data_IF_256170142016
#
_entry.id   IF_256170142016
#
_cell.length_a   1.000
_cell.length_b   1.000
_cell.length_c   1.000
_cell.angle_alpha   90.00
_cell.angle_beta   90.00
_cell.angle_gamma   90.00
#
_symmetry.space_group_name_H-M   'P 1'
#
loop_
_entity.id
_entity.type
_entity.pdbx_description
1 polymer ?
#
# COMPACT_ATOMS: atom_id res chain seq x y z
N UNK A 1 -39.36 -4.58 59.92
CA UNK A 1 -40.41 -4.87 59.58
C UNK A 1 -40.34 -4.74 57.96
N UNK A 2 -40.88 -6.30 57.51
CA UNK A 2 -40.71 -6.27 56.12
C UNK A 2 -41.13 -5.31 54.85
N UNK A 3 -39.94 -5.30 53.74
CA UNK A 3 -41.15 -5.49 52.54
C UNK A 3 -40.44 -5.68 51.38
N UNK A 4 -40.93 -6.54 50.62
CA UNK A 4 -40.73 -7.81 50.02
C UNK A 4 -39.31 -7.35 48.55
N UNK A 5 -38.40 -8.46 48.41
CA UNK A 5 -37.75 -8.15 46.94
C UNK A 5 -37.75 -8.79 45.92
N UNK A 6 -38.70 -8.81 45.04
CA UNK A 6 -39.14 -9.35 43.76
C UNK A 6 -37.83 -9.14 42.64
N UNK A 7 -37.43 -10.25 42.32
CA UNK A 7 -36.26 -10.10 40.80
C UNK A 7 -34.94 -8.96 41.21
N UNK A 8 -34.12 -10.33 40.70
CA UNK A 8 -32.91 -10.30 40.23
C UNK A 8 -31.97 -11.31 39.53
N UNK A 9 -32.22 -11.97 38.29
CA UNK A 9 -31.26 -12.77 37.95
C UNK A 9 -30.21 -13.13 38.56
N UNK A 10 -30.34 -14.98 38.82
CA UNK A 10 -28.69 -15.21 38.96
C UNK A 10 -27.53 -15.40 38.32
N UNK A 11 -26.62 -15.69 38.50
CA UNK A 11 -25.48 -15.44 38.13
C UNK A 11 -25.30 -16.97 36.82
N UNK A 12 -25.31 -16.42 35.53
CA UNK A 12 -25.61 -17.17 34.12
C UNK A 12 -24.34 -17.72 34.35
N UNK A 13 -24.35 -18.99 34.71
CA UNK A 13 -23.37 -20.11 34.23
C UNK A 13 -22.91 -20.09 32.27
N UNK A 14 -21.75 -19.23 32.01
CA UNK A 14 -21.57 -19.53 30.55
C UNK A 14 -21.45 -21.03 30.40
N UNK A 15 -21.89 -21.17 29.16
CA UNK A 15 -21.10 -22.61 28.70
C UNK A 15 -20.10 -22.21 27.94
N UNK A 16 -19.48 -23.98 28.24
CA UNK A 16 -18.04 -23.72 27.65
C UNK A 16 -18.03 -23.71 26.51
N UNK A 17 -17.09 -22.78 25.92
CA UNK A 17 -16.25 -22.72 24.65
C UNK A 17 -16.09 -23.82 23.74
N UNK A 18 -16.14 -24.51 22.42
CA UNK A 18 -15.69 -25.49 21.97
C UNK A 18 -14.21 -25.12 21.49
N UNK A 19 -13.74 -26.85 21.51
CA UNK A 19 -12.21 -26.41 20.94
C UNK A 19 -11.73 -25.90 19.88
N UNK A 20 -10.84 -25.25 19.53
CA UNK A 20 -10.78 -24.03 18.51
C UNK A 20 -9.65 -25.46 17.43
N UNK A 21 -10.69 -25.36 16.35
CA UNK A 21 -10.21 -26.55 15.61
C UNK A 21 -9.71 -25.42 14.10
N UNK A 22 -8.13 -25.39 13.49
CA UNK A 22 -7.77 -24.63 12.64
C UNK A 22 -8.41 -24.69 11.34
N UNK A 23 -8.96 -24.24 10.30
CA UNK A 23 -9.27 -24.36 9.29
C UNK A 23 -8.28 -25.51 8.07
N UNK A 24 -9.06 -26.76 7.95
CA UNK A 24 -8.43 -27.76 6.76
C UNK A 24 -8.30 -26.61 5.53
N UNK A 25 -7.19 -27.03 4.93
CA UNK A 25 -6.76 -25.89 3.92
C UNK A 25 -7.94 -27.23 2.76
N UNK A 26 -8.53 -26.35 1.77
CA UNK A 26 -9.24 -26.89 0.76
C UNK A 26 -8.33 -27.82 -0.26
N UNK A 27 -9.17 -29.06 -0.73
CA UNK A 27 -8.14 -29.48 -1.57
C UNK A 27 -7.82 -28.39 -3.26
N UNK A 28 -6.58 -28.50 -3.86
CA UNK A 28 -6.27 -28.21 -5.17
C UNK A 28 -7.81 -28.68 -5.81
N UNK A 29 -8.44 -27.06 -6.51
CA UNK A 29 -9.21 -27.30 -7.58
C UNK A 29 -8.25 -27.68 -8.70
N UNK A 30 -9.43 -28.48 -9.71
CA UNK A 30 -8.73 -28.74 -11.09
C UNK A 30 -8.94 -27.61 -11.89
N UNK A 31 -8.16 -26.71 -13.23
CA UNK A 31 -8.71 -25.90 -13.49
C UNK A 31 -9.86 -25.89 -14.80
N UNK A 32 -10.80 -25.62 -14.85
CA UNK A 32 -11.86 -25.33 -15.46
C UNK A 32 -11.30 -24.59 -16.97
N UNK A 33 -10.88 -25.23 -17.83
CA UNK A 33 -11.45 -24.66 -19.37
C UNK A 33 -12.36 -23.81 -19.79
N UNK A 34 -12.90 -22.52 -19.50
CA UNK A 34 -13.79 -22.32 -21.08
C UNK A 34 -13.06 -21.20 -21.95
N UNK A 35 -12.69 -21.86 -22.86
CA UNK A 35 -12.34 -21.22 -24.05
C UNK A 35 -13.75 -20.66 -24.30
N UNK A 36 -13.73 -19.18 -24.90
CA UNK A 36 -13.26 -18.85 -26.24
C UNK A 36 -13.78 -17.37 -26.90
N UNK A 37 -12.54 -16.63 -27.00
CA UNK A 37 -12.35 -15.86 -28.02
C UNK A 37 -13.29 -14.20 -27.85
N UNK A 38 -12.28 -13.23 -27.77
CA UNK A 38 -12.82 -11.92 -28.03
C UNK A 38 -11.45 -11.46 -28.87
N UNK A 39 -10.93 -11.68 -29.88
CA UNK A 39 -9.63 -11.18 -31.01
C UNK A 39 -9.57 -9.49 -30.84
N UNK A 40 -8.93 -9.17 -30.13
CA UNK A 40 -8.53 -7.40 -31.00
C UNK A 40 -6.90 -7.44 -30.92
N UNK A 41 -6.74 -7.69 -32.34
CA UNK A 41 -5.59 -7.26 -32.98
C UNK A 41 -5.20 -5.91 -32.98
N UNK A 42 -4.15 -5.16 -32.71
CA UNK A 42 -3.45 -3.55 -32.79
C UNK A 42 -1.70 -4.19 -33.02
N UNK A 43 -1.49 -4.23 -34.03
CA UNK A 43 -0.20 -3.46 -34.22
C UNK A 43 1.18 -3.71 -33.27
N UNK A 44 2.08 -4.85 -33.29
CA UNK A 44 3.82 -5.06 -33.40
C UNK A 44 4.04 -3.56 -33.99
N UNK A 45 4.90 -2.39 -33.70
CA UNK A 45 6.06 -2.13 -34.17
C UNK A 45 7.21 -1.94 -34.07
N UNK A 46 8.02 -2.60 -35.00
CA UNK A 46 9.64 -3.07 -34.49
C UNK A 46 10.22 -1.90 -34.64
N UNK A 47 11.39 -2.28 -33.56
CA UNK A 47 12.85 -2.14 -34.04
C UNK A 47 13.63 -0.78 -33.95
N UNK A 48 14.37 -0.56 -33.11
CA UNK A 48 15.86 0.27 -33.51
C UNK A 48 16.06 0.91 -32.28
N UNK A 49 17.94 1.40 -31.77
CA UNK A 49 18.85 0.26 -32.21
C UNK A 49 19.61 0.93 -30.86
N UNK A 50 20.58 0.26 -30.60
CA UNK A 50 22.11 -0.07 -29.76
C UNK A 50 21.93 -0.28 -28.66
N UNK A 51 22.99 -1.07 -27.87
CA UNK A 51 23.79 -1.88 -28.45
C UNK A 51 24.54 -2.41 -27.45
N UNK A 52 25.28 -3.83 -26.82
CA UNK A 52 25.41 -4.91 -27.84
C UNK A 52 26.02 -5.81 -27.39
N UNK A 53 26.40 -6.90 -27.75
CA UNK A 53 26.89 -8.15 -27.81
C UNK A 53 28.34 -8.40 -27.18
N UNK A 54 28.33 -9.92 -26.95
CA UNK A 54 29.20 -10.84 -26.94
C UNK A 54 30.38 -11.56 -25.88
N UNK A 55 29.61 -12.95 -25.78
CA UNK A 55 30.17 -13.59 -24.55
C UNK A 55 29.83 -14.84 -24.71
N UNK A 56 31.20 -15.49 -26.04
CA UNK A 56 31.15 -17.20 -26.45
C UNK A 56 31.16 -18.46 -25.49
N UNK A 57 30.53 -19.70 -26.08
CA UNK A 57 30.58 -20.79 -25.77
C UNK A 57 32.39 -20.50 -25.11
N UNK A 58 32.58 -21.30 -24.12
CA UNK A 58 34.12 -22.40 -23.70
C UNK A 58 33.17 -23.33 -22.73
N UNK A 59 32.94 -24.38 -22.81
CA UNK A 59 33.11 -25.31 -21.44
C UNK A 59 34.80 -25.41 -21.18
N UNK A 60 35.32 -25.03 -20.02
CA UNK A 60 36.76 -25.76 -19.45
C UNK A 60 36.47 -25.36 -17.88
N UNK A 61 36.90 -26.13 -16.96
CA UNK A 61 36.59 -26.10 -16.21
C UNK A 61 38.44 -25.50 -15.68
N UNK A 62 38.48 -24.43 -14.63
CA UNK A 62 39.03 -24.22 -13.43
C UNK A 62 38.58 -22.58 -13.38
N UNK A 63 38.31 -22.49 -11.48
CA UNK A 63 37.69 -21.47 -10.90
C UNK A 63 39.22 -20.54 -11.14
N UNK A 64 38.36 -19.18 -11.09
CA UNK A 64 39.01 -18.22 -10.65
C UNK A 64 38.04 -17.38 -9.95
N UNK A 65 37.85 -16.36 -8.66
CA UNK A 65 37.51 -14.94 -8.25
C UNK A 65 36.60 -14.50 -8.66
N UNK A 66 35.71 -14.50 -7.43
CA UNK A 66 34.34 -13.69 -7.69
C UNK A 66 34.59 -12.17 -8.08
N UNK A 67 35.18 -11.42 -9.27
CA UNK A 67 35.15 -9.96 -9.44
C UNK A 67 33.71 -9.38 -9.15
N UNK A 68 33.56 -8.71 -7.76
CA UNK A 68 32.24 -7.73 -7.46
C UNK A 68 31.42 -7.51 -8.71
N UNK A 69 30.91 -6.98 -9.10
CA UNK A 69 30.28 -6.26 -9.88
C UNK A 69 30.49 -4.87 -9.46
N UNK A 70 31.13 -4.51 -10.08
CA UNK A 70 31.14 -3.10 -10.78
C UNK A 70 30.07 -1.94 -10.74
N UNK A 71 29.21 -1.23 -9.56
CA UNK A 71 27.64 -0.51 -10.04
C UNK A 71 28.69 0.55 -10.67
N UNK A 72 28.25 0.54 -12.10
CA UNK A 72 28.44 1.97 -12.50
C UNK A 72 27.42 2.78 -12.44
N UNK A 73 27.90 4.21 -12.63
CA UNK A 73 27.09 5.14 -12.02
C UNK A 73 25.77 5.05 -12.43
N UNK A 74 24.71 5.30 -11.08
CA UNK A 74 23.54 5.59 -11.40
C UNK A 74 23.04 6.81 -12.64
N UNK A 75 22.75 5.89 -13.67
CA UNK A 75 21.96 6.73 -14.96
C UNK A 75 21.04 8.10 -13.83
N UNK A 76 21.07 9.45 -14.64
CA UNK A 76 20.31 10.55 -13.76
C UNK A 76 19.17 10.06 -14.33
N UNK A 77 18.07 9.41 -13.90
CA UNK A 77 16.74 9.37 -14.17
C UNK A 77 15.96 10.10 -15.05
N UNK A 78 15.88 9.56 -16.33
CA UNK A 78 15.34 10.21 -17.51
C UNK A 78 13.92 10.94 -17.24
N UNK A 79 13.88 12.32 -17.67
CA UNK A 79 12.51 13.34 -17.08
C UNK A 79 11.25 12.28 -17.87
N UNK A 80 11.52 11.62 -18.88
CA UNK A 80 10.02 10.65 -19.28
C UNK A 80 9.91 9.82 -17.70
N UNK A 81 11.47 8.88 -17.47
CA UNK A 81 11.12 7.90 -16.48
C UNK A 81 10.85 8.68 -15.32
N UNK A 82 10.95 9.35 -14.73
CA UNK A 82 10.31 10.31 -13.51
C UNK A 82 8.90 10.36 -13.63
N UNK A 83 8.24 11.14 -15.21
CA UNK A 83 7.07 11.19 -15.38
C UNK A 83 6.37 9.90 -15.06
N UNK A 84 6.78 9.10 -15.80
CA UNK A 84 5.98 7.72 -15.92
C UNK A 84 5.84 6.95 -14.24
N UNK A 85 6.79 7.37 -13.55
CA UNK A 85 6.78 7.10 -11.97
C UNK A 85 5.43 7.90 -11.41
N UNK A 86 5.44 9.61 -11.32
CA UNK A 86 4.83 10.35 -11.10
C UNK A 86 3.17 9.43 -10.95
N UNK A 87 3.36 9.18 -12.73
CA UNK A 87 1.69 8.71 -13.28
C UNK A 87 1.28 7.41 -12.58
N UNK A 88 2.55 6.42 -11.80
CA UNK A 88 2.34 5.34 -11.28
C UNK A 88 1.72 5.48 -9.79
N UNK A 89 2.53 6.31 -9.16
CA UNK A 89 2.45 6.58 -8.04
C UNK A 89 0.76 7.21 -7.55
N UNK A 90 0.89 8.71 -8.37
CA UNK A 90 -0.80 8.90 -8.27
C UNK A 90 -2.20 8.08 -8.44
N UNK A 91 -1.83 7.29 -9.64
CA UNK A 91 -2.56 6.58 -9.91
C UNK A 91 -3.10 5.25 -9.19
N UNK A 92 -2.37 4.64 -8.52
CA UNK A 92 -2.14 3.87 -7.14
C UNK A 92 -2.80 4.87 -5.90
N UNK A 93 -2.43 5.81 -5.91
CA UNK A 93 -2.66 7.14 -4.57
C UNK A 93 -4.34 7.07 -4.90
N UNK A 94 -4.93 7.62 -5.82
CA UNK A 94 -6.53 7.56 -6.57
C UNK A 94 -7.20 6.46 -6.10
N UNK A 95 -6.85 5.50 -6.69
CA UNK A 95 -7.23 3.75 -6.39
C UNK A 95 -7.04 3.86 -4.99
N UNK A 96 -6.39 3.47 -4.20
CA UNK A 96 -6.45 3.58 -2.34
C UNK A 96 -7.37 4.65 -2.25
N UNK A 97 -7.26 6.03 -2.43
CA UNK A 97 -8.65 6.59 -1.50
C UNK A 97 -9.74 6.10 -2.39
N UNK A 98 -9.90 5.80 -3.61
CA UNK A 98 -11.26 5.55 -4.01
C UNK A 98 -12.00 4.31 -3.23
N UNK A 99 -10.89 3.45 -2.99
CA UNK A 99 -11.01 2.10 -2.19
C UNK A 99 -11.82 2.21 -0.82
N UNK A 100 -10.98 3.74 -0.64
CA UNK A 100 -11.66 4.05 1.29
C UNK A 100 -13.08 4.37 1.32
N UNK A 101 -14.05 3.52 1.85
CA UNK A 101 -15.36 4.53 2.64
C UNK A 101 -14.84 5.17 2.95
N UNK A 102 -15.43 6.41 3.85
CA UNK A 102 -15.88 7.37 4.18
C UNK A 102 -15.34 7.00 5.80
N UNK A 103 -14.08 7.07 6.59
CA UNK A 103 -14.12 6.40 8.07
C UNK A 103 -14.84 6.82 8.47
N UNK A 104 -15.59 5.97 9.44
CA UNK A 104 -16.21 6.47 10.58
C UNK A 104 -15.47 5.78 11.94
N UNK A 105 -14.62 4.45 11.65
CA UNK A 105 -14.05 4.29 12.92
C UNK A 105 -12.16 4.24 12.58
N UNK A 106 -11.65 3.94 13.80
CA UNK A 106 -10.12 4.53 13.29
C UNK A 106 -9.35 3.16 12.66
N UNK A 107 -10.02 1.99 13.17
CA UNK A 107 -9.33 0.96 11.85
C UNK A 107 -9.85 1.35 10.77
N UNK A 108 -10.16 1.80 9.70
CA UNK A 108 -10.31 1.92 8.30
C UNK A 108 -9.42 3.08 7.82
N UNK A 109 -8.71 3.68 8.57
CA UNK A 109 -7.15 4.91 7.72
C UNK A 109 -6.12 3.82 7.80
N UNK A 110 -5.80 3.14 8.83
CA UNK A 110 -4.38 2.25 9.01
C UNK A 110 -4.49 1.71 7.66
N UNK A 111 -5.03 0.71 7.41
CA UNK A 111 -5.00 -0.02 5.91
C UNK A 111 -4.21 0.94 5.02
N UNK A 112 -4.94 2.01 4.53
CA UNK A 112 -4.56 3.41 3.49
C UNK A 112 -3.51 3.94 3.75
N UNK A 113 -2.79 4.24 5.19
CA UNK A 113 -1.75 4.93 4.85
C UNK A 113 -0.85 3.37 4.86
N UNK A 114 -0.50 2.32 5.32
CA UNK A 114 -0.06 1.28 4.58
C UNK A 114 0.33 1.15 3.47
N UNK A 115 -0.90 1.32 2.78
CA UNK A 115 -1.07 1.26 1.21
C UNK A 115 -0.18 2.35 0.13
N UNK A 116 -0.43 3.63 0.73
CA UNK A 116 0.57 4.49 0.05
C UNK A 116 1.65 4.76 0.69
N UNK A 117 1.77 4.47 1.55
CA UNK A 117 3.94 4.44 2.06
C UNK A 117 4.31 3.06 1.32
N UNK A 118 3.81 2.02 0.93
CA UNK A 118 3.69 0.55 -0.15
C UNK A 118 4.05 1.21 -1.60
N UNK A 119 3.06 2.38 -1.89
CA UNK A 119 3.27 2.97 -3.29
C UNK A 119 4.37 4.01 -3.54
N UNK A 120 4.82 4.69 -2.15
CA UNK A 120 6.04 5.35 -1.84
C UNK A 120 7.30 4.78 -1.86
N UNK A 121 7.42 4.06 -1.27
CA UNK A 121 8.54 2.74 -1.54
C UNK A 121 8.49 2.26 -2.77
N UNK A 122 7.65 2.02 -3.54
CA UNK A 122 7.64 1.44 -4.88
C UNK A 122 8.22 2.33 -6.30
N UNK A 123 7.94 3.63 -5.74
CA UNK A 123 8.24 5.15 -6.88
C UNK A 123 9.27 5.67 -6.00
N UNK A 124 10.44 5.19 -5.90
CA UNK A 124 11.53 6.52 -5.80
C UNK A 124 12.37 7.28 -6.25
N UNK A 125 12.25 7.27 -7.55
CA UNK A 125 12.49 7.80 -8.49
C UNK A 125 11.13 8.79 -9.36
N UNK A 126 9.95 8.42 -8.48
CA UNK A 126 9.10 9.96 -8.60
C UNK A 126 9.53 11.19 -8.34
N UNK A 127 9.22 12.00 -9.03
CA UNK A 127 9.30 13.35 -8.67
C UNK A 127 9.18 13.78 -7.33
N UNK A 128 10.07 14.61 -6.13
CA UNK A 128 10.33 14.87 -5.39
C UNK A 128 8.80 15.68 -4.35
N UNK A 129 8.21 16.35 -5.19
CA UNK A 129 6.75 16.98 -5.30
C UNK A 129 5.77 16.28 -5.25
N UNK A 130 5.78 15.32 -5.77
CA UNK A 130 4.41 14.14 -5.60
C UNK A 130 5.02 13.14 -4.20
N UNK A 131 6.37 13.07 -4.18
CA UNK A 131 6.15 12.14 -3.16
C UNK A 131 5.84 12.51 -2.00
N UNK A 132 6.47 14.23 -1.68
CA UNK A 132 6.30 15.13 -0.70
C UNK A 132 4.89 14.88 -0.11
N UNK A 133 3.93 15.32 -1.19
CA UNK A 133 2.50 15.64 -1.49
C UNK A 133 1.75 14.48 -0.71
N UNK A 134 2.45 13.07 -1.49
CA UNK A 134 1.81 11.91 -0.67
C UNK A 134 2.49 11.54 0.11
N UNK A 135 3.45 12.02 0.97
CA UNK A 135 3.92 11.71 2.22
C UNK A 135 3.13 12.88 3.11
N UNK A 136 2.76 13.80 2.71
CA UNK A 136 2.12 14.48 3.63
C UNK A 136 0.59 14.01 3.83
N UNK A 137 -0.01 13.10 2.90
CA UNK A 137 -1.50 12.45 2.92
C UNK A 137 -0.93 11.58 3.77
N UNK A 138 -0.04 10.54 4.23
CA UNK A 138 0.18 9.25 5.03
C UNK A 138 0.20 10.22 6.54
N UNK A 139 0.75 11.17 6.86
CA UNK A 139 0.76 11.92 8.14
C UNK A 139 -0.32 12.62 8.57
N UNK A 140 -1.23 12.80 7.28
CA UNK A 140 -2.72 13.08 7.19
C UNK A 140 -3.93 11.79 8.20
N UNK A 141 -2.85 11.08 7.65
CA UNK A 141 -3.97 9.68 7.97
C UNK A 141 -3.65 9.50 9.63
N UNK A 142 -2.70 9.50 9.87
CA UNK A 142 -1.71 9.53 11.05
C UNK A 142 -2.89 10.10 12.30
N UNK A 143 -2.66 11.79 11.28
CA UNK A 143 -3.20 12.65 12.44
C UNK A 143 -4.33 12.81 12.81
N UNK A 144 -5.43 11.97 11.30
CA UNK A 144 -6.99 11.72 11.50
C UNK A 144 -6.85 10.45 12.60
N UNK A 145 -6.25 9.44 12.86
CA UNK A 145 -6.26 8.22 13.24
C UNK A 145 -5.84 8.96 15.11
N UNK A 146 -5.33 9.84 15.12
CA UNK A 146 -5.33 10.43 16.17
C UNK A 146 -6.40 11.49 17.21
N UNK A 147 -6.83 11.98 16.36
CA UNK A 147 -8.94 12.37 16.51
C UNK A 147 -9.65 11.18 17.25
N UNK A 148 -9.36 10.24 16.34
CA UNK A 148 -10.14 8.70 17.28
C UNK A 148 -9.09 8.48 18.89
N UNK A 149 -8.36 8.47 18.72
CA UNK A 149 -7.68 8.00 20.61
C UNK A 149 -7.81 9.11 21.48
N UNK A 150 -7.57 8.40 22.70
CA UNK A 150 -8.17 9.06 23.94
C UNK A 150 -7.43 9.06 25.35
N UNK A 151 -5.99 8.28 24.79
CA UNK A 151 -4.91 8.38 25.74
C UNK A 151 -3.88 9.66 25.56
N UNK A 152 -3.87 10.09 24.90
CA UNK A 152 -3.24 11.15 24.62
C UNK A 152 -1.32 11.27 24.60
N UNK A 153 -0.64 12.07 24.79
CA UNK A 153 0.42 11.85 25.29
C UNK A 153 1.29 11.14 26.25
N UNK A 154 1.89 10.01 26.20
CA UNK A 154 2.71 9.12 27.39
C UNK A 154 3.47 8.30 27.11
N UNK A 155 4.85 8.46 27.93
CA UNK A 155 6.13 8.16 27.34
C UNK A 155 6.83 8.57 26.19
N UNK A 156 7.11 7.37 25.22
CA UNK A 156 7.41 8.08 23.59
C UNK A 156 6.42 8.24 22.35
N UNK A 157 5.17 8.12 22.93
CA UNK A 157 3.57 8.38 22.14
C UNK A 157 3.46 9.92 22.73
N UNK A 158 3.45 10.37 21.42
CA UNK A 158 3.11 12.00 21.33
C UNK A 158 2.27 11.82 20.73
N UNK A 159 0.39 11.62 20.06
CA UNK A 159 0.01 12.03 18.89
C UNK A 159 -0.28 13.19 18.27
N UNK A 160 -0.13 14.09 17.13
CA UNK A 160 -0.58 14.65 16.99
C UNK A 160 -1.69 15.29 16.93
N UNK A 161 -2.41 16.51 16.78
CA UNK A 161 -3.11 17.15 16.79
C UNK A 161 -3.97 17.05 15.74
N UNK A 162 -5.40 17.05 15.62
CA UNK A 162 -6.10 16.59 14.41
C UNK A 162 -7.15 17.95 14.03
N UNK A 163 -6.65 18.42 12.89
CA UNK A 163 -7.08 19.95 12.14
C UNK A 163 -7.66 19.38 10.93
N UNK A 164 -9.27 19.66 11.01
CA UNK A 164 -9.84 19.16 9.94
C UNK A 164 -9.43 20.12 8.79
N UNK A 165 -9.60 21.28 8.69
CA UNK A 165 -8.72 22.61 7.91
C UNK A 165 -7.62 21.92 7.46
N UNK A 166 -6.57 21.36 8.15
CA UNK A 166 -5.35 21.45 7.55
C UNK A 166 -4.96 20.17 7.20
N UNK A 167 -6.26 18.61 7.04
CA UNK A 167 -6.08 17.95 6.53
C UNK A 167 -6.73 17.63 5.20
N UNK A 168 -7.78 18.32 4.91
CA UNK A 168 -8.35 18.77 3.84
C UNK A 168 -7.40 19.59 2.95
N UNK A 169 -6.88 20.25 3.15
CA UNK A 169 -5.47 21.15 2.77
C UNK A 169 -4.69 19.97 2.07
N UNK A 170 -4.18 19.19 2.98
CA UNK A 170 -3.10 18.34 2.81
C UNK A 170 -3.74 17.37 1.41
N UNK A 171 -5.04 16.75 1.44
CA UNK A 171 -5.86 16.19 0.25
C UNK A 171 -5.97 16.96 -1.06
N UNK A 172 -6.89 18.00 -0.82
CA UNK A 172 -6.74 19.23 -1.83
C UNK A 172 -4.97 19.13 -2.80
N UNK A 173 -4.34 19.35 -1.82
CA UNK A 173 -2.75 19.32 -2.31
C UNK A 173 -2.49 17.97 -3.06
N UNK A 174 -2.97 16.35 -2.63
CA UNK A 174 -2.48 15.65 -3.36
C UNK A 174 -3.30 15.27 -4.86
N UNK A 175 -4.60 15.84 -4.41
CA UNK A 175 -5.50 16.03 -5.78
C UNK A 175 -4.98 16.97 -7.07
N UNK A 176 -4.56 18.24 -6.57
CA UNK A 176 -4.04 19.01 -7.41
C UNK A 176 -2.54 18.76 -8.12
N UNK A 177 -2.02 18.12 -7.26
CA UNK A 177 0.05 17.44 -8.12
C UNK A 177 -0.85 16.01 -8.86
N UNK A 178 -1.54 15.63 -8.33
CA UNK A 178 -2.20 14.68 -9.41
C UNK A 178 -2.45 14.80 -10.20
N UNK A 179 -3.31 15.97 -10.69
CA UNK A 179 -3.54 16.69 -12.01
C UNK A 179 -5.55 16.76 -12.03
N UNK A 180 -5.95 16.26 -10.79
CA UNK A 180 -7.44 15.73 -10.85
C UNK A 180 -8.49 16.82 -10.35
N UNK A 181 -8.16 18.20 -10.10
CA UNK A 181 -8.68 19.42 -9.62
C UNK A 181 -9.38 19.82 -10.87
#
# INVERSE_FOLDING_TARGET
MTYPMTGGPGPGVYPPQPPWTPPTSPPPQPPRRTGTRLALAAAILAAALGGGIIGSLLTRADTPAATSPTTAPQDTATPEYVRAQDVKLCTEYVLINEAMAKPTVPGELGPAAAAVRTSLAAHPEASADVRSALSDVVDAYFTELSHFESRGAKGLVDPPKYDQAAARAIYDRAWAICGLK
#
